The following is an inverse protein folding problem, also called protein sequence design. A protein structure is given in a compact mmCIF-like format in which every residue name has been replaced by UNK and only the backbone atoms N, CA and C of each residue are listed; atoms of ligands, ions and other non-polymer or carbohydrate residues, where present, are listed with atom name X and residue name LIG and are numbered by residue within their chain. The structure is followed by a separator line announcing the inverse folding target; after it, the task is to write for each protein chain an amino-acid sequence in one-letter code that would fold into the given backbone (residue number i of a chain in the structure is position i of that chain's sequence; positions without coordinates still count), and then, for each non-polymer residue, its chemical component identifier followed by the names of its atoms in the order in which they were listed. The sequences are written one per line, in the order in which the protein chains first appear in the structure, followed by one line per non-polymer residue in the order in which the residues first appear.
data_IF_302872302113
#
_entry.id   IF_302872302113
#
_cell.length_a   1.000
_cell.length_b   1.000
_cell.length_c   1.000
_cell.angle_alpha   90.00
_cell.angle_beta   90.00
_cell.angle_gamma   90.00
#
_symmetry.space_group_name_H-M   'P 1'
#
loop_
_entity.id
_entity.type
_entity.pdbx_description
1 polymer ?
#
# COMPACT_ATOMS: atom_id res chain seq x y z
N UNK A 1 13.30 -4.48 9.12
CA UNK A 1 11.84 -4.69 9.13
C UNK A 1 11.25 -5.69 8.47
N UNK A 2 11.73 -6.34 6.94
CA UNK A 2 11.12 -7.46 6.80
C UNK A 2 11.38 -8.77 6.85
N UNK A 3 12.18 -8.92 8.11
CA UNK A 3 12.63 -10.04 8.59
C UNK A 3 11.51 -10.49 9.86
N UNK A 4 10.62 -9.56 10.26
CA UNK A 4 9.45 -9.69 10.93
C UNK A 4 7.96 -9.90 9.81
N UNK A 5 8.09 -9.76 8.56
CA UNK A 5 6.49 -10.20 7.81
C UNK A 5 7.12 -11.37 7.33
N UNK A 6 6.16 -12.43 7.79
CA UNK A 6 6.27 -13.65 7.09
C UNK A 6 5.30 -13.85 6.19
N UNK A 7 5.43 -14.08 4.81
CA UNK A 7 4.66 -14.63 3.89
C UNK A 7 4.26 -12.87 2.93
N UNK A 8 5.20 -12.09 2.86
CA UNK A 8 4.16 -11.18 1.86
C UNK A 8 4.90 -11.68 0.67
N UNK A 9 3.62 -11.68 -0.32
CA UNK A 9 3.65 -11.51 -2.16
C UNK A 9 4.55 -10.78 -2.51
N UNK A 10 5.48 -10.73 -3.08
CA UNK A 10 6.24 -10.13 -3.44
C UNK A 10 5.70 -8.80 -4.66
N UNK A 11 4.98 -10.62 -5.55
CA UNK A 11 4.30 -9.99 -7.08
C UNK A 11 2.93 -8.72 -6.85
N UNK A 12 2.62 -8.93 -5.58
CA UNK A 12 1.31 -8.14 -5.20
C UNK A 12 2.44 -6.87 -4.57
N UNK A 13 3.02 -6.84 -3.97
CA UNK A 13 3.81 -5.26 -3.93
C UNK A 13 3.69 -4.52 -5.70
N UNK A 14 4.86 -5.67 -5.94
CA UNK A 14 4.95 -4.78 -7.30
C UNK A 14 4.14 -4.46 -8.13
N UNK A 15 2.74 -5.09 -8.24
CA UNK A 15 1.65 -4.62 -8.74
C UNK A 15 1.26 -3.47 -8.40
N UNK A 16 0.98 -3.41 -6.83
CA UNK A 16 0.37 -1.94 -6.42
C UNK A 16 1.67 -1.05 -6.62
N UNK A 17 2.48 -1.06 -6.37
CA UNK A 17 3.95 0.09 -6.72
C UNK A 17 3.48 0.45 -8.43
N UNK A 18 3.77 -0.62 -8.93
CA UNK A 18 3.23 0.01 -10.76
C UNK A 18 2.01 0.85 -10.68
N UNK A 19 0.96 0.54 -10.17
CA UNK A 19 -0.18 0.86 -10.16
C UNK A 19 -0.21 2.64 -9.11
N UNK A 20 0.20 2.92 -8.53
CA UNK A 20 0.24 3.57 -7.36
C UNK A 20 1.03 4.79 -7.86
N UNK A 21 2.61 4.35 -8.50
CA UNK A 21 3.27 5.47 -9.36
C UNK A 21 2.47 6.03 -10.64
N UNK A 22 1.81 5.05 -11.20
CA UNK A 22 0.49 5.21 -12.46
C UNK A 22 0.14 6.62 -11.68
N UNK A 23 -0.47 6.12 -10.96
CA UNK A 23 -1.50 7.12 -10.46
C UNK A 23 -1.08 8.54 -10.21
N UNK A 24 0.12 8.38 -9.45
CA UNK A 24 1.17 9.79 -8.85
C UNK A 24 1.41 10.39 -9.80
N UNK A 25 2.20 10.02 -10.65
CA UNK A 25 2.47 10.89 -11.89
C UNK A 25 1.23 11.62 -12.81
N UNK A 26 -0.02 10.62 -12.14
CA UNK A 26 -1.70 11.05 -13.58
C UNK A 26 -1.26 10.54 -14.47
N UNK A 27 -0.63 9.74 -14.80
CA UNK A 27 -1.41 8.77 -16.57
C UNK A 27 -2.37 7.82 -15.86
N UNK A 28 -2.99 7.67 -14.94
CA UNK A 28 -4.10 6.79 -14.72
C UNK A 28 -4.93 7.72 -13.53
N UNK A 29 -6.34 7.60 -13.84
CA UNK A 29 -7.36 8.32 -12.89
C UNK A 29 -7.77 7.32 -11.77
N UNK A 30 -7.85 7.64 -10.25
CA UNK A 30 -8.31 7.04 -9.19
C UNK A 30 -9.41 6.24 -9.42
N UNK A 31 -10.33 6.33 -10.27
CA UNK A 31 -11.05 5.48 -10.67
C UNK A 31 -10.25 4.24 -11.55
N UNK A 32 -9.94 4.24 -12.42
CA UNK A 32 -8.76 3.16 -13.18
C UNK A 32 -8.16 2.47 -12.14
N UNK A 33 -7.16 3.11 -11.88
CA UNK A 33 -6.02 2.55 -10.02
C UNK A 33 -6.79 1.57 -9.23
N UNK A 34 -8.25 2.13 -8.86
CA UNK A 34 -9.34 1.62 -7.72
C UNK A 34 -9.58 0.09 -8.57
N UNK A 35 -10.15 0.11 -9.67
CA UNK A 35 -10.16 -0.82 -10.87
C UNK A 35 -9.41 -1.84 -10.78
N UNK A 36 -8.01 -1.42 -11.24
CA UNK A 36 -6.90 -2.47 -11.10
C UNK A 36 -6.34 -2.81 -10.27
N UNK A 37 -6.62 -2.08 -8.91
CA UNK A 37 -5.97 -3.01 -7.94
C UNK A 37 -7.27 -4.09 -7.51
N UNK A 38 -8.54 -3.26 -7.74
CA UNK A 38 -9.64 -4.45 -7.63
C UNK A 38 -9.37 -5.84 -8.35
N UNK A 39 -8.98 -6.10 -9.85
CA UNK A 39 -8.77 -6.60 -10.54
C UNK A 39 -7.63 -7.91 -10.33
N UNK A 40 -6.44 -6.85 -9.54
CA UNK A 40 -4.57 -7.52 -9.66
C UNK A 40 -4.56 -7.83 -8.60
N UNK A 41 -4.78 -7.26 -7.67
CA UNK A 41 -4.72 -7.72 -6.08
C UNK A 41 -5.81 -8.00 -5.19
N UNK A 42 -7.00 -7.47 -5.24
CA UNK A 42 -8.05 -7.75 -4.61
C UNK A 42 -8.24 -7.65 -3.67
N UNK A 43 -7.59 -7.95 -2.38
CA UNK A 43 -7.46 -7.46 -0.98
C UNK A 43 -6.12 -7.34 -0.52
N UNK A 44 -5.55 -5.91 0.23
CA UNK A 44 -4.72 -5.56 0.91
C UNK A 44 -4.75 -5.34 2.19
N UNK A 45 -3.59 -6.44 3.26
CA UNK A 45 -4.21 -5.87 4.49
C UNK A 45 -3.01 -4.75 5.26
N UNK A 46 -3.78 -4.11 6.19
CA UNK A 46 -2.77 -2.75 6.67
C UNK A 46 -1.45 -2.77 6.84
N UNK A 47 -0.90 -3.86 7.17
CA UNK A 47 0.46 -3.81 6.86
C UNK A 47 1.63 -4.30 5.32
N UNK A 48 0.36 -4.81 4.67
CA UNK A 48 0.72 -4.86 3.55
C UNK A 48 1.18 -3.28 2.65
N UNK A 49 0.32 -2.74 3.08
CA UNK A 49 0.06 -1.38 2.77
C UNK A 49 1.58 -0.20 3.42
N UNK A 50 1.70 -0.44 4.70
CA UNK A 50 2.76 0.05 5.53
C UNK A 50 3.97 -0.27 4.90
N UNK A 51 4.23 -1.63 4.36
CA UNK A 51 5.33 -2.02 3.72
C UNK A 51 5.57 -1.37 2.60
N UNK A 52 4.82 -1.15 1.42
CA UNK A 52 4.49 -0.51 0.41
C UNK A 52 5.26 0.26 0.58
N UNK A 53 4.52 1.72 1.44
CA UNK A 53 4.82 2.96 1.75
C UNK A 53 6.52 3.07 2.18
N UNK A 54 6.70 2.05 2.80
CA UNK A 54 7.97 2.00 2.76
C UNK A 54 9.40 1.92 2.49
N UNK A 55 9.00 0.70 1.13
CA UNK A 55 9.68 0.18 -0.02
C UNK A 55 9.51 1.67 -0.94
N UNK A 56 8.48 2.07 -1.17
CA UNK A 56 8.15 3.40 -2.08
C UNK A 56 8.87 5.04 -1.76
N UNK A 57 9.01 4.73 -0.50
CA UNK A 57 9.25 6.38 -0.03
C UNK A 57 11.00 6.40 -0.32
N UNK A 58 11.67 6.89 -1.17
CA UNK A 58 12.57 7.48 -1.18
C UNK A 58 13.40 8.15 -0.16
N UNK A 59 14.10 7.72 0.59
CA UNK A 59 15.10 8.34 1.75
C UNK A 59 15.53 9.83 1.05
N UNK A 60 15.09 10.70 1.61
CA UNK A 60 15.41 11.96 0.55
C UNK A 60 15.51 13.02 2.53
N UNK A 61 16.73 13.47 2.25
CA UNK A 61 17.14 14.53 3.71
C UNK A 61 16.46 15.78 3.89
N UNK A 62 14.94 15.77 2.65
CA UNK A 62 14.13 16.59 3.17
C UNK A 62 12.67 16.18 3.26
N UNK A 63 13.07 15.86 4.27
CA UNK A 63 11.98 14.46 5.13
C UNK A 63 10.29 15.58 5.69
N UNK A 64 10.28 16.59 5.07
CA UNK A 64 9.26 17.64 5.40
C UNK A 64 8.88 17.65 4.04
N UNK A 65 8.20 16.35 3.52
CA UNK A 65 7.23 16.30 1.99
C UNK A 65 5.82 15.93 2.91
N UNK A 66 5.00 16.56 2.91
CA UNK A 66 3.55 16.22 3.65
C UNK A 66 2.70 15.44 2.45
N UNK A 67 2.68 14.51 2.72
CA UNK A 67 2.58 13.12 2.36
C UNK A 67 0.67 13.56 2.33
N UNK A 68 -0.47 13.45 0.96
CA UNK A 68 -1.49 13.31 1.00
C UNK A 68 -2.74 11.95 1.85
N UNK A 69 -1.81 11.71 3.00
CA UNK A 69 -2.76 10.14 3.69
C UNK A 69 -4.10 10.20 2.69
N UNK A 70 -4.98 11.19 2.70
CA UNK A 70 -6.54 10.81 2.70
C UNK A 70 -5.92 9.91 0.67
N UNK A 71 -5.95 10.95 0.21
CA UNK A 71 -5.58 10.86 -1.35
C UNK A 71 -5.62 9.65 -1.44
N UNK A 72 -4.08 9.00 -0.95
CA UNK A 72 -3.55 7.62 -0.74
C UNK A 72 -4.67 6.30 0.31
N UNK A 73 -5.69 6.88 1.21
CA UNK A 73 -6.59 6.15 1.46
C UNK A 73 -7.84 5.89 0.65
N UNK A 74 -8.16 6.80 0.14
CA UNK A 74 -9.34 6.83 -1.58
C UNK A 74 -8.86 5.62 -2.39
N UNK A 75 -7.15 5.85 -2.39
CA UNK A 75 -6.77 4.54 -3.88
C UNK A 75 -6.80 3.19 -3.60
N UNK A 76 -6.72 2.86 -1.96
CA UNK A 76 -6.86 1.68 -1.20
C UNK A 76 -8.23 1.29 -0.66
N UNK A 77 -9.50 1.97 -0.94
CA UNK A 77 -10.52 1.99 0.25
C UNK A 77 -11.15 0.83 -0.27
N UNK A 78 -11.14 0.04 -1.54
CA UNK A 78 -11.58 -1.05 -2.01
C UNK A 78 -11.21 -2.07 -1.91
N UNK A 79 -9.76 -2.20 -1.61
CA UNK A 79 -9.12 -3.35 -1.16
C UNK A 79 -8.74 -4.00 0.15
N UNK A 80 -8.46 -2.48 0.68
CA UNK A 80 -7.94 -2.50 2.37
C UNK A 80 -8.92 -3.78 3.21
N UNK A 81 -8.60 -4.26 4.01
CA UNK A 81 -9.11 -5.28 4.99
C UNK A 81 -9.39 -4.59 5.83
N UNK A 82 -10.32 -3.92 6.37
CA UNK A 82 -10.65 -3.74 7.78
C UNK A 82 -10.86 -4.89 8.67
N UNK A 83 -11.21 -6.08 8.73
CA UNK A 83 -11.47 -6.83 9.51
C UNK A 83 -9.78 -6.74 10.55
N UNK A 84 -10.50 -6.85 11.91
CA UNK A 84 -9.22 -7.16 12.99
C UNK A 84 -8.87 -8.51 12.78
N UNK A 85 -7.47 -8.18 12.79
CA UNK A 85 -6.68 -9.21 13.09
C UNK A 85 -6.67 -9.73 13.69
N UNK A 86 -6.51 -10.70 14.71
CA UNK A 86 -6.25 -11.07 15.76
C UNK A 86 -4.33 -11.13 16.06
N UNK A 87 -3.77 -10.10 16.86
CA UNK A 87 -2.59 -9.98 17.15
C UNK A 87 -1.92 -11.33 18.29
N UNK A 88 -1.11 -11.63 18.27
CA UNK A 88 -0.27 -12.83 18.61
C UNK A 88 -0.31 -12.25 20.27
N UNK A 89 -0.72 -13.60 21.29
CA UNK A 89 -0.75 -12.83 22.59
C UNK A 89 0.81 -12.11 23.23
N UNK A 90 1.60 -12.42 22.33
CA UNK A 90 3.30 -11.56 22.87
C UNK A 90 3.19 -10.43 21.88
N UNK A 91 2.63 -9.89 21.92
CA UNK A 91 2.08 -8.27 20.78
C UNK A 91 2.81 -7.25 22.15
N UNK A 92 3.81 -6.35 21.79
CA UNK A 92 3.82 -5.58 22.61
C UNK A 92 2.96 -4.45 22.48
#
# INVERSE_FOLDING_TARGET
MRENFQNIDGKKLEIVHEIKSAYDEGKISLEEARKALKDRVQHLAPYEIAIIEQEMVEETEDECIKEDIQAMLEVFQDVLVTKDQELPENHP
#
